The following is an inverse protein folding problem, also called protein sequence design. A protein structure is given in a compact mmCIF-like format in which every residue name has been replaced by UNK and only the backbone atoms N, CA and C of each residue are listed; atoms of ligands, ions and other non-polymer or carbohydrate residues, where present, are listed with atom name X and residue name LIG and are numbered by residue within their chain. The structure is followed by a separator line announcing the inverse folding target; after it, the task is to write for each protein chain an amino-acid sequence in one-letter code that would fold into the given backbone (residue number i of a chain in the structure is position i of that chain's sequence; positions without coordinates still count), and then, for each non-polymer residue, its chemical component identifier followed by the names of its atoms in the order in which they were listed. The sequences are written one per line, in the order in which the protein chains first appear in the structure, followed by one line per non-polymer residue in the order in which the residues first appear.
data_IF_993463981546
#
_entry.id   IF_993463981546
#
_cell.length_a   1.000
_cell.length_b   1.000
_cell.length_c   1.000
_cell.angle_alpha   90.00
_cell.angle_beta   90.00
_cell.angle_gamma   90.00
#
_symmetry.space_group_name_H-M   'P 1'
#
loop_
_entity.id
_entity.type
_entity.pdbx_description
1 polymer ?
#
# COMPACT_ATOMS: atom_id res chain seq x y z
N UNK A 1 14.89 26.32 -6.61
CA UNK A 1 16.00 26.74 -6.64
C UNK A 1 16.86 26.47 -5.88
N UNK A 2 18.39 26.53 -6.07
CA UNK A 2 19.20 25.14 -5.59
C UNK A 2 20.02 26.06 -4.59
N UNK A 3 20.51 25.72 -3.70
CA UNK A 3 21.20 26.40 -2.82
C UNK A 3 22.45 25.68 -2.26
N UNK A 4 23.85 25.87 -3.13
CA UNK A 4 25.16 25.35 -2.54
C UNK A 4 25.92 25.66 -2.01
N UNK A 5 26.20 25.06 -0.58
CA UNK A 5 27.10 25.75 0.22
C UNK A 5 28.59 24.57 0.03
N UNK A 6 29.30 25.55 -0.67
CA UNK A 6 30.87 25.31 -0.67
C UNK A 6 32.11 25.37 0.83
N UNK A 7 32.64 24.37 1.09
CA UNK A 7 33.82 24.99 2.54
C UNK A 7 35.06 24.71 1.47
N UNK A 8 35.57 25.70 1.55
CA UNK A 8 37.11 25.65 1.18
C UNK A 8 37.80 25.31 2.01
N UNK A 9 38.75 23.97 2.29
CA UNK A 9 39.81 23.74 3.20
C UNK A 9 41.24 23.90 2.43
N UNK A 10 41.76 24.08 3.02
CA UNK A 10 43.51 24.00 3.16
C UNK A 10 43.70 23.40 1.86
N UNK A 11 45.19 23.71 1.20
CA UNK A 11 45.95 23.36 0.12
C UNK A 11 45.92 21.97 0.26
N UNK A 12 45.95 21.62 1.49
CA UNK A 12 45.99 19.66 1.56
C UNK A 12 44.66 18.77 1.46
N UNK A 13 43.46 19.08 1.51
CA UNK A 13 42.33 18.76 1.75
C UNK A 13 41.00 19.33 0.48
N UNK A 14 40.66 18.44 0.34
CA UNK A 14 39.38 18.69 -0.60
C UNK A 14 38.23 19.54 -0.32
N UNK A 15 37.83 20.46 -1.00
CA UNK A 15 36.32 21.21 -0.87
C UNK A 15 35.43 20.28 -0.29
N UNK A 16 35.08 20.62 0.12
CA UNK A 16 33.47 20.14 0.62
C UNK A 16 31.75 20.85 0.16
N UNK A 17 31.37 20.79 -0.88
CA UNK A 17 30.36 21.13 -1.26
C UNK A 17 29.34 20.71 -0.88
N UNK A 18 28.24 20.81 -0.69
CA UNK A 18 26.30 20.05 -0.39
C UNK A 18 25.27 21.38 -1.19
N UNK A 19 24.64 20.56 -1.85
CA UNK A 19 23.59 21.13 -2.78
C UNK A 19 22.47 20.55 -2.56
N UNK A 20 21.73 21.58 -1.87
CA UNK A 20 20.09 21.49 -1.33
C UNK A 20 18.66 22.24 -2.82
N UNK A 21 18.08 21.45 -3.21
CA UNK A 21 17.14 22.23 -3.81
C UNK A 21 15.83 22.17 -2.99
N UNK A 22 15.37 23.84 -3.61
CA UNK A 22 14.23 24.52 -2.63
C UNK A 22 13.57 24.77 -3.71
N UNK A 23 12.24 24.55 -3.50
CA UNK A 23 11.12 25.06 -4.35
C UNK A 23 10.18 26.32 -3.69
N UNK A 24 10.37 27.41 -4.73
CA UNK A 24 9.98 28.38 -4.03
C UNK A 24 8.78 29.12 -4.45
N UNK A 25 7.83 28.80 -4.03
CA UNK A 25 6.33 28.96 -4.52
C UNK A 25 5.66 30.49 -4.15
N UNK A 26 5.19 31.24 -5.56
CA UNK A 26 4.59 32.61 -4.86
C UNK A 26 3.56 32.70 -4.77
N UNK A 27 3.03 32.93 -3.70
CA UNK A 27 1.75 32.92 -3.34
C UNK A 27 0.88 33.71 -4.35
N UNK A 28 -0.03 33.46 -4.78
CA UNK A 28 -1.17 33.95 -5.70
C UNK A 28 -2.20 33.30 -4.92
N UNK A 29 -2.94 34.32 -3.72
CA UNK A 29 -3.61 33.77 -3.04
C UNK A 29 -4.82 33.22 -3.93
N UNK A 30 -5.08 31.69 -3.91
CA UNK A 30 -6.40 31.05 -3.64
C UNK A 30 -5.84 29.90 -2.46
N UNK A 31 -6.67 29.95 -1.50
CA UNK A 31 -6.29 29.12 -0.31
C UNK A 31 -6.28 27.28 -0.57
N UNK A 32 -5.18 27.33 -1.36
CA UNK A 32 -4.82 25.78 -0.92
C UNK A 32 -4.86 25.22 -0.10
N UNK A 33 -5.76 24.72 0.94
CA UNK A 33 -5.77 24.13 2.16
C UNK A 33 -4.61 23.28 1.75
N UNK A 34 -3.71 22.69 2.58
CA UNK A 34 -3.10 21.52 2.71
C UNK A 34 -3.24 20.70 2.00
N UNK A 35 -3.38 19.55 1.35
CA UNK A 35 -4.18 18.02 1.30
C UNK A 35 -3.95 17.68 2.12
N UNK A 36 -5.29 17.75 3.13
CA UNK A 36 -5.83 17.17 4.04
C UNK A 36 -5.32 15.36 3.62
N UNK A 37 -5.06 14.96 4.64
CA UNK A 37 -4.03 13.67 4.50
C UNK A 37 -5.65 12.91 4.41
N UNK A 38 -5.35 11.59 3.35
CA UNK A 38 -6.44 10.63 3.49
C UNK A 38 -6.39 10.13 4.61
N UNK A 39 -6.99 10.97 5.74
CA UNK A 39 -6.07 10.52 7.31
C UNK A 39 -7.28 9.64 7.87
N UNK A 40 -6.94 8.41 8.01
CA UNK A 40 -7.24 7.82 8.74
C UNK A 40 -8.74 7.34 8.53
N UNK A 41 -9.03 5.54 8.05
CA UNK A 41 -9.53 4.97 7.97
C UNK A 41 -9.08 3.65 9.11
N UNK A 42 -9.92 4.06 10.28
CA UNK A 42 -9.26 2.65 11.16
C UNK A 42 -10.11 1.19 11.01
N UNK A 43 -9.25 0.32 10.13
CA UNK A 43 -9.99 -1.22 10.36
C UNK A 43 -9.25 -1.79 11.52
N UNK A 44 -10.67 -3.06 11.72
CA UNK A 44 -9.84 -3.67 12.17
C UNK A 44 -10.46 -5.08 11.76
N UNK A 45 -9.35 -6.29 11.27
CA UNK A 45 -10.13 -7.41 10.68
C UNK A 45 -10.17 -8.23 11.77
N UNK A 46 -11.47 -8.87 12.67
CA UNK A 46 -11.72 -9.43 13.43
C UNK A 46 -10.79 -10.89 13.59
N UNK A 47 -10.35 -11.49 12.54
CA UNK A 47 -9.68 -12.77 12.39
C UNK A 47 -8.67 -12.49 12.36
N UNK A 48 -7.80 -13.60 12.84
CA UNK A 48 -5.99 -13.45 13.45
C UNK A 48 -6.27 -14.38 11.49
N UNK A 49 -5.34 -13.41 10.88
CA UNK A 49 -5.17 -13.84 9.24
C UNK A 49 -3.16 -14.49 9.33
N UNK A 50 -2.96 -14.39 10.70
CA UNK A 50 -1.56 -14.30 11.06
C UNK A 50 -1.47 -16.29 10.52
N UNK A 51 -2.41 -16.86 10.65
CA UNK A 51 -2.27 -18.50 10.06
C UNK A 51 -3.46 -18.49 9.62
N UNK A 52 -3.59 -19.12 8.34
CA UNK A 52 -4.93 -19.17 7.43
C UNK A 52 -5.02 -20.53 7.00
N UNK A 53 -6.11 -21.30 7.25
CA UNK A 53 -6.17 -22.89 6.81
C UNK A 53 -6.66 -22.48 5.01
N UNK A 54 -5.79 -23.71 3.83
CA UNK A 54 -6.46 -23.23 2.52
C UNK A 54 -7.99 -23.49 2.06
N UNK A 55 -8.48 -23.97 3.00
CA UNK A 55 -9.48 -24.54 2.39
C UNK A 55 -10.96 -23.54 2.75
N UNK A 56 -10.82 -23.35 3.68
CA UNK A 56 -12.22 -22.09 4.57
C UNK A 56 -12.13 -20.90 3.63
N UNK A 57 -12.50 -20.02 3.91
CA UNK A 57 -12.80 -18.23 3.33
C UNK A 57 -11.83 -17.76 4.51
N UNK A 58 -11.50 -16.71 3.39
CA UNK A 58 -11.08 -15.23 4.81
C UNK A 58 -12.12 -14.55 5.34
N UNK A 59 -12.52 -14.52 6.78
CA UNK A 59 -14.21 -14.14 6.85
C UNK A 59 -12.70 -13.16 7.98
N UNK A 60 -14.49 -11.90 8.02
CA UNK A 60 -14.04 -11.17 8.89
C UNK A 60 -14.91 -9.33 9.00
N UNK A 61 -14.99 -8.79 9.42
CA UNK A 61 -15.41 -7.29 9.67
C UNK A 61 -14.43 -6.55 9.03
N UNK A 62 -15.02 -5.44 8.30
CA UNK A 62 -14.25 -4.28 7.84
C UNK A 62 -15.40 -2.57 8.53
N UNK A 63 -14.79 -2.27 9.03
CA UNK A 63 -15.46 -0.71 9.57
C UNK A 63 -14.60 0.22 9.16
N UNK A 64 -15.76 1.18 8.41
CA UNK A 64 -15.51 2.38 8.37
C UNK A 64 -15.47 3.20 9.47
N UNK A 65 -14.57 3.78 10.03
CA UNK A 65 -14.86 4.76 10.87
C UNK A 65 -14.89 5.67 11.15
N UNK A 66 -13.92 6.81 10.29
CA UNK A 66 -13.82 7.88 9.71
C UNK A 66 -13.48 7.90 8.29
N UNK A 67 -13.95 8.72 7.67
CA UNK A 67 -13.67 9.56 6.44
C UNK A 67 -13.21 11.25 6.05
N UNK A 68 -12.47 11.47 6.03
CA UNK A 68 -12.40 12.90 5.20
C UNK A 68 -13.09 13.25 3.62
N UNK A 69 -12.89 12.10 2.99
CA UNK A 69 -13.05 11.94 2.06
C UNK A 69 -14.12 10.74 1.70
N UNK A 70 -14.65 11.21 0.41
CA UNK A 70 -15.90 10.18 -0.55
C UNK A 70 -14.91 9.23 -0.93
N UNK A 71 -15.52 7.72 -0.23
CA UNK A 71 -14.53 6.47 -0.86
C UNK A 71 -15.10 5.97 -1.63
N UNK A 72 -14.16 5.53 -2.78
CA UNK A 72 -14.51 5.16 -4.07
C UNK A 72 -15.51 3.80 -3.86
N UNK A 73 -14.31 2.99 -3.47
CA UNK A 73 -14.13 1.54 -3.63
C UNK A 73 -13.31 0.99 -2.52
N UNK A 74 -13.62 0.18 -2.24
CA UNK A 74 -12.79 -1.09 -0.70
C UNK A 74 -12.87 -2.11 -1.57
N UNK A 75 -11.43 -2.58 -1.69
CA UNK A 75 -10.95 -3.67 -2.14
C UNK A 75 -9.91 -4.69 -1.59
N UNK A 76 -10.28 -5.83 -1.86
CA UNK A 76 -9.26 -6.76 -0.64
C UNK A 76 -8.55 -7.62 -1.86
N UNK A 77 -7.52 -7.53 -1.92
CA UNK A 77 -6.04 -8.35 -2.81
C UNK A 77 -5.62 -9.08 -1.90
N UNK A 78 -5.12 -10.37 -2.47
CA UNK A 78 -4.87 -11.73 -2.58
C UNK A 78 -3.39 -11.48 -2.60
N UNK A 79 -2.02 -11.09 -2.43
CA UNK A 79 -0.64 -11.68 -2.46
C UNK A 79 0.22 -12.06 -2.77
N UNK A 80 1.05 -12.90 -3.89
CA UNK A 80 1.64 -13.84 -3.89
C UNK A 80 3.04 -13.37 -3.78
N UNK A 81 3.53 -13.66 -2.89
CA UNK A 81 5.39 -13.06 -2.21
C UNK A 81 6.12 -14.23 -2.46
N UNK A 82 6.94 -13.80 -3.38
CA UNK A 82 8.06 -14.88 -4.17
C UNK A 82 9.42 -14.69 -3.84
N UNK A 83 10.10 -15.60 -3.12
CA UNK A 83 11.54 -14.95 -3.02
C UNK A 83 12.41 -16.40 -2.96
N UNK A 84 13.48 -16.00 -3.70
CA UNK A 84 14.66 -16.50 -3.99
C UNK A 84 15.98 -16.32 -3.45
N UNK A 85 17.29 -17.34 -3.13
CA UNK A 85 18.06 -16.66 -2.78
C UNK A 85 19.21 -16.72 -4.26
N UNK A 86 19.72 -15.70 -4.53
CA UNK A 86 20.47 -15.94 -5.75
C UNK A 86 21.75 -15.15 -5.74
N UNK A 87 23.08 -16.60 -5.57
CA UNK A 87 24.06 -16.15 -4.73
C UNK A 87 23.94 -15.90 -3.37
N UNK A 88 24.60 -14.34 -2.98
CA UNK A 88 24.41 -13.86 -1.49
C UNK A 88 22.31 -13.03 -1.62
N UNK A 89 22.11 -12.69 -2.17
CA UNK A 89 21.06 -11.74 -2.65
C UNK A 89 19.87 -12.61 -2.41
N UNK A 90 18.53 -11.96 -1.84
CA UNK A 90 17.34 -12.59 -1.54
C UNK A 90 16.52 -11.74 -3.06
N UNK A 91 16.45 -12.33 -3.93
CA UNK A 91 15.08 -11.14 -5.35
C UNK A 91 13.97 -11.89 -4.83
N UNK A 92 13.44 -11.10 -4.75
CA UNK A 92 11.41 -11.02 -4.27
C UNK A 92 10.64 -10.66 -5.14
N UNK A 93 9.61 -11.37 -5.76
CA UNK A 93 8.43 -10.80 -6.38
C UNK A 93 7.18 -11.13 -5.58
N UNK A 94 6.22 -9.90 -5.99
CA UNK A 94 5.03 -9.83 -5.90
C UNK A 94 3.76 -9.55 -6.45
N UNK A 95 2.82 -10.49 -6.82
CA UNK A 95 1.91 -10.68 -7.63
C UNK A 95 0.52 -11.22 -7.45
N UNK A 96 -0.27 -9.75 -7.80
CA UNK A 96 -1.60 -10.14 -7.53
C UNK A 96 -2.43 -11.27 -7.85
N UNK A 97 -2.91 -12.06 -6.98
CA UNK A 97 -3.32 -13.34 -7.67
C UNK A 97 -5.01 -13.03 -7.72
N UNK A 98 -5.78 -12.09 -6.72
CA UNK A 98 -7.29 -12.31 -6.98
C UNK A 98 -7.48 -10.61 -6.15
N UNK A 99 -8.22 -9.76 -6.79
CA UNK A 99 -9.03 -8.72 -6.23
C UNK A 99 -10.59 -9.14 -5.78
N UNK A 100 -10.99 -8.43 -4.84
CA UNK A 100 -12.31 -9.19 -4.28
C UNK A 100 -12.38 -7.56 -3.73
N UNK A 101 -13.57 -6.98 -4.64
CA UNK A 101 -14.47 -5.58 -4.09
C UNK A 101 -15.30 -6.21 -3.31
N UNK A 102 -15.04 -5.25 -1.99
CA UNK A 102 -16.04 -5.19 -0.61
C UNK A 102 -17.06 -4.11 -0.80
N UNK A 103 -17.02 -3.18 -1.58
CA UNK A 103 -17.75 -2.19 -1.62
C UNK A 103 -17.73 -1.09 -2.91
N UNK A 104 -18.36 -0.68 -3.26
CA UNK A 104 -18.52 0.20 -4.09
C UNK A 104 -19.49 1.53 -4.46
N UNK A 105 -18.74 2.82 -4.72
CA UNK A 105 -19.72 3.84 -4.37
C UNK A 105 -18.92 4.65 -3.53
N UNK A 106 -19.79 5.56 -2.77
CA UNK A 106 -19.62 6.04 -1.20
C UNK A 106 -19.88 5.46 0.06
N UNK A 107 -18.80 4.65 0.39
CA UNK A 107 -18.76 3.84 1.70
C UNK A 107 -19.29 4.95 2.65
N UNK A 108 -20.73 4.31 3.56
CA UNK A 108 -21.28 4.91 4.34
C UNK A 108 -20.05 4.68 5.57
N UNK A 109 -19.79 5.67 6.86
CA UNK A 109 -19.17 6.05 7.79
C UNK A 109 -19.86 4.95 8.83
N UNK A 110 -19.05 4.52 9.81
CA UNK A 110 -19.94 3.29 10.80
C UNK A 110 -20.55 2.30 10.31
N UNK A 111 -20.66 1.94 8.74
CA UNK A 111 -21.10 0.78 8.57
C UNK A 111 -19.96 -0.96 8.59
N UNK A 112 -20.42 -1.86 9.39
CA UNK A 112 -19.78 -2.70 9.38
C UNK A 112 -20.06 -3.42 8.09
N UNK A 113 -19.07 -4.17 7.41
CA UNK A 113 -18.74 -4.77 5.85
C UNK A 113 -18.40 -6.18 6.22
N UNK A 114 -19.03 -7.07 5.97
CA UNK A 114 -18.62 -8.16 5.89
C UNK A 114 -17.32 -8.91 4.99
N UNK A 115 -16.20 -8.87 5.19
CA UNK A 115 -15.39 -10.07 4.85
C UNK A 115 -15.76 -11.51 4.36
N UNK A 116 -15.83 -11.83 3.18
CA UNK A 116 -16.07 -12.88 3.01
C UNK A 116 -15.21 -13.31 1.56
N UNK A 117 -14.00 -14.18 1.74
CA UNK A 117 -13.03 -14.23 0.57
C UNK A 117 -12.84 -15.66 0.48
N UNK A 118 -13.03 -16.44 -0.73
CA UNK A 118 -12.96 -17.15 -1.30
C UNK A 118 -11.33 -17.46 -1.60
N UNK A 119 -10.29 -18.45 -1.43
CA UNK A 119 -9.28 -18.53 -2.07
C UNK A 119 -9.28 -19.15 -2.99
N UNK A 120 -8.65 -18.78 -4.04
CA UNK A 120 -8.39 -19.57 -5.71
C UNK A 120 -7.95 -20.87 -5.16
N UNK A 121 -8.46 -21.67 -5.14
CA UNK A 121 -7.53 -23.53 -4.95
C UNK A 121 -6.53 -23.79 -6.39
N UNK A 122 -6.36 -22.93 -7.14
CA UNK A 122 -5.51 -22.91 -8.29
C UNK A 122 -4.53 -22.10 -8.09
N UNK A 123 -4.48 -20.97 -7.66
CA UNK A 123 -3.48 -20.11 -7.16
C UNK A 123 -3.08 -19.45 -6.23
N UNK A 124 -3.55 -20.60 -5.04
CA UNK A 124 -2.69 -20.81 -3.37
C UNK A 124 -2.58 -21.87 -3.04
N UNK A 125 -1.05 -22.13 -2.38
CA UNK A 125 -0.54 -23.23 -1.36
C UNK A 125 -0.24 -23.06 0.05
N UNK A 126 0.07 -23.89 0.83
CA UNK A 126 0.71 -23.42 2.14
C UNK A 126 2.00 -23.10 1.92
N UNK A 127 1.94 -21.38 2.90
CA UNK A 127 3.18 -20.93 2.85
C UNK A 127 4.66 -21.66 2.91
N UNK A 128 5.93 -21.47 2.18
CA UNK A 128 6.92 -22.88 2.08
C UNK A 128 7.96 -21.81 2.63
N UNK A 129 8.81 -22.12 3.75
CA UNK A 129 10.01 -21.68 3.67
C UNK A 129 11.19 -22.92 3.88
N UNK A 130 12.27 -23.05 2.55
CA UNK A 130 12.73 -24.26 2.01
C UNK A 130 13.98 -23.59 1.50
N UNK A 131 14.74 -22.57 2.19
CA UNK A 131 16.05 -21.73 2.16
C UNK A 131 15.90 -21.57 1.10
N UNK A 132 16.91 -22.06 0.01
CA UNK A 132 17.02 -21.01 -1.21
C UNK A 132 15.84 -20.32 -2.02
N UNK A 133 14.74 -20.71 -1.78
CA UNK A 133 13.12 -20.02 -2.18
C UNK A 133 12.41 -20.06 -0.83
N UNK A 134 11.35 -19.47 -0.78
CA UNK A 134 10.00 -19.11 -0.04
C UNK A 134 8.90 -18.34 -0.90
N UNK A 135 7.83 -19.07 -0.26
CA UNK A 135 6.13 -18.34 -1.00
C UNK A 135 5.55 -18.17 0.23
N UNK A 136 5.02 -16.91 0.01
CA UNK A 136 4.15 -16.42 1.43
C UNK A 136 2.61 -15.53 0.62
N UNK A 137 2.05 -15.66 1.67
CA UNK A 137 1.04 -14.53 0.78
C UNK A 137 0.40 -13.42 1.72
N UNK A 138 0.18 -12.87 1.36
CA UNK A 138 -0.28 -11.47 1.90
C UNK A 138 -1.81 -10.63 1.28
N UNK A 139 -2.38 -10.64 2.57
CA UNK A 139 -3.70 -9.80 2.01
C UNK A 139 -3.71 -8.18 2.38
N UNK A 140 -4.20 -7.57 1.20
CA UNK A 140 -3.78 -6.03 1.28
C UNK A 140 -5.42 -5.34 1.26
N UNK A 141 -5.55 -4.60 2.12
CA UNK A 141 -7.07 -3.58 1.77
C UNK A 141 -6.84 -2.34 1.10
N UNK A 142 -7.47 -2.10 -0.10
CA UNK A 142 -7.11 -1.52 -0.73
C UNK A 142 -8.38 -0.09 -0.70
N UNK A 143 -8.17 1.02 -0.30
CA UNK A 143 -9.27 2.26 0.20
C UNK A 143 -8.69 3.12 -1.49
N UNK A 144 -9.69 3.57 -2.38
CA UNK A 144 -9.86 4.09 -3.58
C UNK A 144 -10.65 5.31 -2.89
N UNK A 145 -10.34 6.55 -3.14
CA UNK A 145 -10.87 7.99 -2.09
C UNK A 145 -11.02 8.82 -3.79
N UNK A 146 -12.51 8.95 -3.84
CA UNK A 146 -12.90 9.89 -4.99
C UNK A 146 -12.29 11.45 -4.48
N UNK A 147 -11.01 11.74 -5.44
CA UNK A 147 -10.15 12.68 -5.39
C UNK A 147 -10.59 13.75 -6.24
N UNK A 148 -10.65 14.70 -6.26
CA UNK A 148 -11.06 15.93 -7.28
C UNK A 148 -9.90 16.12 -8.07
N UNK A 149 -8.83 16.05 -7.12
CA UNK A 149 -6.92 16.44 -8.18
C UNK A 149 -7.08 14.73 -9.17
N UNK A 150 -7.27 14.03 -8.79
CA UNK A 150 -7.87 12.90 -10.40
C UNK A 150 -8.23 13.12 -11.39
N UNK A 151 -9.05 14.07 -11.42
CA UNK A 151 -9.24 15.07 -12.72
C UNK A 151 -8.32 16.06 -13.26
N UNK A 152 -7.65 16.40 -12.72
CA UNK A 152 -6.36 17.93 -12.65
C UNK A 152 -5.22 16.86 -13.42
N UNK A 153 -5.03 15.68 -12.84
CA UNK A 153 -3.96 15.01 -13.16
C UNK A 153 -4.02 14.15 -14.00
N UNK A 154 -3.07 14.18 -15.26
CA UNK A 154 -2.92 13.16 -16.74
C UNK A 154 -2.18 12.50 -15.65
N UNK A 155 -3.11 11.05 -15.85
CA UNK A 155 -2.89 9.75 -15.47
C UNK A 155 -1.39 9.21 -16.00
N UNK A 156 -0.81 9.88 -17.01
CA UNK A 156 0.35 9.23 -17.26
C UNK A 156 1.71 9.24 -17.15
N UNK A 157 1.73 9.60 -15.72
CA UNK A 157 3.19 9.52 -14.71
C UNK A 157 3.56 8.62 -14.16
N UNK A 158 4.27 8.00 -14.09
CA UNK A 158 4.42 6.89 -13.31
C UNK A 158 4.93 6.99 -11.87
N UNK A 159 5.61 7.95 -11.82
CA UNK A 159 6.66 8.54 -10.67
C UNK A 159 6.05 9.38 -9.54
N UNK A 160 4.63 9.95 -9.97
CA UNK A 160 4.13 10.58 -9.08
C UNK A 160 2.83 9.77 -7.79
N UNK A 161 2.95 10.40 -6.70
CA UNK A 161 2.33 9.22 -5.90
C UNK A 161 0.32 9.28 -6.14
N UNK A 162 0.11 8.43 -6.03
CA UNK A 162 -1.34 7.97 -5.95
C UNK A 162 -2.33 8.83 -4.45
N UNK A 163 -2.28 10.10 -4.84
CA UNK A 163 -2.43 10.84 -3.36
C UNK A 163 -3.88 10.16 -3.04
N UNK A 164 -4.82 9.72 -4.18
CA UNK A 164 -6.31 9.18 -3.71
C UNK A 164 -6.20 7.43 -3.14
N UNK A 165 -4.95 6.70 -3.18
CA UNK A 165 -5.00 5.72 -2.60
C UNK A 165 -4.37 5.66 -1.41
N UNK A 166 -5.11 4.80 -0.56
CA UNK A 166 -5.03 4.37 0.99
C UNK A 166 -4.67 2.75 0.36
N UNK A 167 -3.65 2.00 1.26
CA UNK A 167 -3.45 0.73 0.79
C UNK A 167 -2.56 0.45 2.29
N UNK A 168 -3.37 -0.67 3.27
CA UNK A 168 -2.74 -1.64 4.71
C UNK A 168 -2.14 -2.73 4.08
N UNK A 169 -1.57 -3.19 4.79
CA UNK A 169 -1.08 -4.98 4.02
C UNK A 169 -1.11 -5.80 5.49
N UNK A 170 -1.26 -6.59 5.32
CA UNK A 170 -1.08 -7.96 6.79
C UNK A 170 -0.49 -9.33 6.32
N UNK A 171 0.07 -9.61 6.73
CA UNK A 171 0.66 -11.16 6.17
C UNK A 171 -0.32 -11.81 6.44
N UNK A 172 -0.37 -13.19 5.11
CA UNK A 172 -0.95 -14.15 5.51
C UNK A 172 -0.02 -15.41 5.63
N UNK A 173 -0.44 -16.38 6.89
CA UNK A 173 0.69 -17.52 6.52
C UNK A 173 -0.43 -18.89 6.17
N UNK A 174 -0.58 -19.29 4.81
CA UNK A 174 -1.53 -20.56 4.43
C UNK A 174 -1.53 -21.76 5.12
N UNK A 175 -1.58 -22.06 6.02
CA UNK A 175 -1.34 -23.72 6.29
C UNK A 175 -2.05 -24.80 5.83
N UNK A 176 -1.59 -25.71 5.95
CA UNK A 176 -2.49 -27.05 5.18
C UNK A 176 -2.99 -27.75 6.47
N UNK A 177 -4.48 -27.74 6.34
CA UNK A 177 -4.97 -28.92 7.23
C UNK A 177 -4.78 -29.98 7.47
N UNK A 178 -4.61 -30.71 8.32
CA UNK A 178 -4.09 -32.26 7.85
C UNK A 178 -5.30 -32.52 8.29
#
# INVERSE_FOLDING_TARGET
YLFTVDIARGYLYKSLSATTEVIVESDKADVLERPVSPEIAIFYITQDTQRHPLLPEINGELTVETSAVPISSIDIHLLRVESVLVGEKIVTETSLIQTTQIADGDVCRNLTLPIYVILPRLLTCPSVFAGPFSIEFKVSIVISFQSELSKLQKKSDPRTPRLWLAMETLPLELVRTR
#
